data_IF_117969032023
#
_entry.id   IF_117969032023
#
_cell.length_a   1.000
_cell.length_b   1.000
_cell.length_c   1.000
_cell.angle_alpha   90.00
_cell.angle_beta   90.00
_cell.angle_gamma   90.00
#
_symmetry.space_group_name_H-M   'P 1'
#
loop_
_entity.id
_entity.type
_entity.pdbx_description
1 polymer ?
#
# COMPACT_ATOMS: atom_id res chain seq x y z
N UNK A 1 23.53 0.37 -25.57
CA UNK A 1 21.91 1.42 -26.01
C UNK A 1 22.14 2.17 -24.65
N UNK A 2 22.02 3.18 -24.36
CA UNK A 2 21.98 4.32 -23.48
C UNK A 2 20.44 3.17 -22.29
N UNK A 3 21.09 3.57 -20.93
CA UNK A 3 20.05 3.49 -20.43
C UNK A 3 19.19 4.70 -20.36
N UNK A 4 17.82 4.66 -20.40
CA UNK A 4 16.86 6.01 -20.22
C UNK A 4 16.55 5.56 -18.33
N UNK A 5 17.40 6.64 -17.89
CA UNK A 5 17.70 7.16 -16.75
C UNK A 5 16.16 7.64 -15.90
N UNK A 6 15.32 6.28 -15.71
CA UNK A 6 13.80 6.38 -15.55
C UNK A 6 13.44 7.25 -14.14
N UNK A 7 12.96 8.35 -14.34
CA UNK A 7 12.41 8.94 -13.41
C UNK A 7 11.75 8.68 -12.54
N UNK A 8 11.95 8.51 -11.39
CA UNK A 8 11.50 7.98 -9.63
C UNK A 8 10.01 8.46 -10.00
N UNK A 9 9.18 7.92 -10.14
CA UNK A 9 7.53 8.61 -9.96
C UNK A 9 7.59 8.71 -8.50
N UNK A 10 6.14 9.95 -7.96
CA UNK A 10 6.42 10.10 -6.22
C UNK A 10 5.07 9.99 -5.77
N UNK A 11 4.70 9.27 -4.82
CA UNK A 11 3.11 8.75 -4.17
C UNK A 11 3.14 9.56 -2.72
N UNK A 12 2.19 10.61 -2.50
CA UNK A 12 2.31 10.94 -1.09
C UNK A 12 0.55 11.06 -0.49
N UNK A 13 0.73 10.81 0.26
CA UNK A 13 -0.48 10.63 1.25
C UNK A 13 -0.91 11.82 2.40
N UNK A 14 -2.39 12.24 2.67
CA UNK A 14 -2.52 12.83 3.73
C UNK A 14 -3.84 12.11 4.21
N UNK A 15 -3.80 12.04 5.67
CA UNK A 15 -4.33 10.99 6.41
C UNK A 15 -4.81 11.89 7.76
N UNK A 16 -6.09 11.84 7.78
CA UNK A 16 -6.87 12.34 9.49
C UNK A 16 -7.48 11.27 9.86
N UNK A 17 -7.34 10.95 10.51
CA UNK A 17 -8.28 9.58 11.66
C UNK A 17 -8.44 9.46 13.11
N UNK A 18 -8.77 8.77 13.33
CA UNK A 18 -8.77 8.01 15.21
C UNK A 18 -8.10 6.65 14.82
N UNK A 19 -7.06 6.72 15.62
CA UNK A 19 -5.91 5.79 16.03
C UNK A 19 -6.55 4.61 16.33
N UNK A 20 -6.33 3.02 15.30
CA UNK A 20 -6.30 2.12 16.17
C UNK A 20 -5.28 0.81 16.01
N UNK A 21 -5.70 0.20 17.04
CA UNK A 21 -4.78 -1.24 16.77
C UNK A 21 -3.10 -0.79 17.33
N UNK A 22 -2.83 0.52 17.84
CA UNK A 22 -1.46 0.78 18.27
C UNK A 22 -1.21 0.41 19.54
N UNK A 23 -2.54 -0.22 20.35
CA UNK A 23 -2.63 -0.59 21.69
C UNK A 23 -1.70 -2.32 21.70
N UNK A 24 -2.28 -3.01 20.59
CA UNK A 24 -2.09 -4.08 20.69
C UNK A 24 -0.62 -4.59 20.09
N UNK A 25 0.08 -5.53 21.15
CA UNK A 25 0.98 -6.30 21.34
C UNK A 25 1.99 -6.56 19.98
N UNK A 26 0.71 -7.12 18.49
CA UNK A 26 1.78 -6.82 17.45
C UNK A 26 2.36 -5.96 16.42
N UNK A 27 1.26 -4.32 17.13
CA UNK A 27 1.53 -3.32 16.61
C UNK A 27 3.04 -2.75 16.46
N UNK A 28 3.90 -3.15 17.15
CA UNK A 28 5.11 -3.18 17.03
C UNK A 28 6.08 -4.36 16.99
N UNK A 29 6.95 -4.44 16.03
CA UNK A 29 8.01 -5.70 16.02
C UNK A 29 9.35 -5.08 15.91
N UNK A 30 9.95 -6.26 16.42
CA UNK A 30 11.96 -5.80 16.51
C UNK A 30 12.13 -7.15 15.88
N UNK A 31 13.04 -7.44 15.46
CA UNK A 31 14.18 -8.17 15.05
C UNK A 31 14.97 -7.91 14.14
N UNK A 32 15.83 -9.16 13.71
CA UNK A 32 16.82 -8.68 12.62
C UNK A 32 16.94 -8.93 11.40
N UNK A 33 17.67 -8.16 10.46
CA UNK A 33 17.58 -8.38 8.90
C UNK A 33 18.31 -9.72 8.61
N UNK A 34 18.52 -9.73 7.41
CA UNK A 34 19.34 -10.54 6.89
C UNK A 34 20.25 -10.34 6.91
N UNK A 35 21.01 -9.04 6.94
CA UNK A 35 22.52 -8.28 7.69
C UNK A 35 22.73 -8.12 8.70
N UNK A 36 21.93 -8.80 9.63
CA UNK A 36 22.22 -8.85 11.42
C UNK A 36 22.03 -7.28 11.82
N UNK A 37 21.42 -6.40 10.80
CA UNK A 37 20.74 -5.26 11.31
C UNK A 37 20.12 -4.81 12.15
N UNK A 38 19.46 -4.93 13.06
CA UNK A 38 18.04 -4.78 14.16
C UNK A 38 16.99 -3.99 13.39
N UNK A 39 15.98 -4.25 13.51
CA UNK A 39 14.98 -3.40 12.80
C UNK A 39 13.90 -2.83 13.62
N UNK A 40 13.11 -2.62 13.93
CA UNK A 40 11.75 -2.01 14.29
C UNK A 40 10.55 -1.48 13.49
N UNK A 41 9.57 -2.07 13.59
CA UNK A 41 8.36 -1.57 12.71
C UNK A 41 6.99 -1.64 13.13
N UNK A 42 6.57 -0.23 13.08
CA UNK A 42 5.31 -0.16 13.38
C UNK A 42 3.83 -0.12 12.94
N UNK A 43 3.08 -0.52 12.70
CA UNK A 43 1.61 -0.78 11.84
C UNK A 43 0.40 -0.23 12.64
N UNK A 44 -0.39 0.15 12.60
CA UNK A 44 -1.81 0.81 13.37
C UNK A 44 -2.82 1.26 12.00
N UNK A 45 -4.04 1.27 12.47
CA UNK A 45 -4.71 1.50 11.70
C UNK A 45 -5.51 2.87 11.97
N UNK A 46 -5.61 3.58 10.90
CA UNK A 46 -6.27 5.39 11.30
C UNK A 46 -7.96 5.32 11.17
N UNK A 47 -8.38 5.27 11.29
CA UNK A 47 -10.20 5.12 10.97
C UNK A 47 -10.79 6.43 10.80
N UNK A 48 -10.56 6.62 9.13
CA UNK A 48 -10.63 8.66 8.28
C UNK A 48 -12.26 8.78 8.01
N UNK A 49 -13.30 7.86 8.30
CA UNK A 49 -14.11 7.35 8.42
C UNK A 49 -15.20 6.38 8.99
N UNK A 50 -16.37 6.73 9.37
CA UNK A 50 -16.97 5.39 10.27
C UNK A 50 -16.96 3.87 9.29
N UNK A 51 -16.15 4.17 8.01
CA UNK A 51 -16.30 3.01 7.09
C UNK A 51 -15.65 2.59 6.78
N UNK A 52 -14.70 3.67 6.44
CA UNK A 52 -13.11 3.54 6.21
C UNK A 52 -12.06 3.92 6.93
N UNK A 53 -10.95 2.95 6.64
CA UNK A 53 -10.16 2.08 8.00
C UNK A 53 -8.43 2.12 7.38
N UNK A 54 -7.46 3.19 7.38
CA UNK A 54 -6.47 2.87 5.97
C UNK A 54 -5.39 2.51 7.39
N UNK A 55 -4.76 0.51 7.22
CA UNK A 55 -3.37 1.02 7.91
C UNK A 55 -1.86 1.54 6.87
N UNK A 56 -1.39 2.03 8.73
CA UNK A 56 -0.07 3.42 8.11
C UNK A 56 0.93 2.17 8.84
N UNK A 57 2.13 2.28 8.20
CA UNK A 57 3.09 1.93 8.78
C UNK A 57 4.39 2.56 8.98
N UNK A 58 5.38 1.95 9.72
CA UNK A 58 6.78 3.08 9.75
C UNK A 58 7.59 1.91 10.03
N UNK A 59 8.75 1.36 8.92
CA UNK A 59 9.72 0.64 9.07
C UNK A 59 11.08 1.60 9.15
N UNK A 60 12.20 0.85 10.88
CA UNK A 60 13.50 2.06 10.73
C UNK A 60 14.68 0.99 10.84
N UNK A 61 15.78 0.47 10.48
CA UNK A 61 16.48 0.04 10.98
C UNK A 61 17.87 0.59 11.33
N UNK A 62 18.37 0.05 11.63
CA UNK A 62 19.93 0.58 12.20
C UNK A 62 20.35 0.73 10.92
N UNK A 63 21.47 1.65 10.87
CA UNK A 63 22.38 2.28 9.58
C UNK A 63 23.74 2.25 10.53
N UNK A 64 24.75 2.43 9.80
CA UNK A 64 26.09 3.21 10.00
C UNK A 64 26.24 4.34 9.92
N UNK A 65 25.51 5.60 9.93
CA UNK A 65 25.37 6.82 9.93
C UNK A 65 24.02 6.98 9.47
N UNK A 66 23.76 8.08 10.03
CA UNK A 66 22.28 8.76 9.81
C UNK A 66 22.98 10.43 8.33
N UNK A 67 21.84 11.21 8.13
CA UNK A 67 21.97 12.51 7.74
C UNK A 67 21.71 13.59 8.38
N UNK A 68 22.43 14.31 8.76
CA UNK A 68 21.80 15.76 9.44
C UNK A 68 22.08 16.94 8.60
N UNK A 69 21.10 17.62 8.82
CA UNK A 69 20.32 18.70 8.21
C UNK A 69 20.90 20.30 8.64
N UNK A 70 22.00 21.05 8.37
CA UNK A 70 21.35 22.53 8.77
C UNK A 70 20.79 23.24 7.60
N UNK A 71 19.93 24.26 8.02
CA UNK A 71 19.22 25.10 7.62
C UNK A 71 19.56 26.78 7.65
N UNK A 72 20.88 26.31 8.80
CA UNK A 72 21.95 27.70 8.97
C UNK A 72 22.56 27.65 7.17
N UNK A 73 23.50 26.52 7.41
CA UNK A 73 24.53 26.15 6.89
C UNK A 73 24.00 25.69 4.99
N UNK A 74 22.51 25.31 5.40
CA UNK A 74 22.14 24.56 4.28
C UNK A 74 22.89 23.78 3.31
N UNK A 75 23.49 22.94 4.33
CA UNK A 75 24.26 21.68 4.07
C UNK A 75 23.95 20.26 4.73
N UNK A 76 24.75 19.55 4.50
CA UNK A 76 23.99 17.85 4.56
C UNK A 76 25.32 17.17 5.40
N UNK A 77 25.24 17.05 6.89
CA UNK A 77 27.03 15.57 7.05
C UNK A 77 26.52 14.40 7.44
N UNK A 78 26.90 13.31 7.41
CA UNK A 78 27.07 12.26 7.64
C UNK A 78 27.25 12.18 9.22
N UNK A 79 26.65 11.62 10.17
CA UNK A 79 26.71 10.99 11.48
C UNK A 79 26.31 9.76 11.70
N UNK A 80 27.93 9.29 12.55
CA UNK A 80 27.90 8.28 13.31
C UNK A 80 26.46 7.75 13.85
N UNK A 81 26.09 6.58 13.61
CA UNK A 81 24.65 5.96 14.24
C UNK A 81 24.50 6.08 15.53
N UNK A 82 25.91 5.91 16.49
CA UNK A 82 25.61 5.75 17.99
C UNK A 82 25.70 7.48 18.29
N UNK A 83 25.82 8.19 17.78
CA UNK A 83 26.09 10.02 17.53
C UNK A 83 24.84 10.23 17.31
N UNK A 84 23.84 9.64 16.73
CA UNK A 84 22.71 10.54 16.34
C UNK A 84 21.84 11.22 17.20
N UNK A 85 21.93 10.58 18.78
CA UNK A 85 20.99 11.53 19.37
C UNK A 85 21.97 12.70 20.37
N UNK A 86 23.38 12.96 20.13
CA UNK A 86 23.89 13.72 20.65
C UNK A 86 23.43 15.06 20.01
N UNK A 87 23.71 16.23 20.60
CA UNK A 87 23.74 18.07 20.66
C UNK A 87 24.68 17.63 19.41
N UNK A 88 24.00 18.08 17.99
CA UNK A 88 24.72 18.25 16.60
C UNK A 88 25.09 19.96 16.48
N UNK A 89 24.85 20.62 17.34
CA UNK A 89 24.09 21.88 17.16
C UNK A 89 23.25 22.74 16.22
N UNK A 90 23.69 23.02 15.15
CA UNK A 90 23.01 23.74 14.39
C UNK A 90 22.40 22.85 12.83
N UNK A 91 22.87 21.80 13.73
CA UNK A 91 22.69 20.30 12.76
C UNK A 91 21.50 19.63 12.78
N UNK A 92 20.04 19.16 12.48
CA UNK A 92 19.03 18.06 12.82
C UNK A 92 19.37 16.95 11.89
N UNK A 93 18.89 15.87 12.40
CA UNK A 93 19.20 14.48 12.02
C UNK A 93 17.88 14.26 11.14
N UNK A 94 18.13 13.99 9.93
CA UNK A 94 16.62 13.40 8.75
C UNK A 94 15.90 12.14 9.44
N UNK A 95 14.37 12.19 9.01
CA UNK A 95 13.84 10.67 9.01
C UNK A 95 12.22 11.96 9.94
N UNK A 96 11.75 10.82 10.43
CA UNK A 96 10.27 11.02 10.40
C UNK A 96 10.28 12.25 11.68
N UNK A 97 9.02 12.68 11.29
CA UNK A 97 8.65 13.84 11.89
C UNK A 97 7.33 13.40 12.86
N UNK A 98 7.93 13.72 14.29
CA UNK A 98 6.62 12.91 15.25
C UNK A 98 6.35 14.45 16.16
N UNK A 99 5.19 15.20 16.15
CA UNK A 99 3.94 15.90 16.85
C UNK A 99 3.41 15.59 17.87
N UNK A 100 3.49 14.68 18.68
CA UNK A 100 2.84 13.95 19.60
C UNK A 100 2.60 14.79 21.08
N UNK A 101 3.15 15.26 21.75
CA UNK A 101 3.67 16.13 22.47
C UNK A 101 3.14 17.35 22.52
N UNK A 102 2.77 18.31 23.42
CA UNK A 102 2.65 19.49 23.31
C UNK A 102 3.91 20.31 24.18
N UNK A 103 4.34 21.09 23.22
CA UNK A 103 5.50 21.96 23.34
C UNK A 103 5.87 22.73 24.97
N UNK A 104 6.46 22.69 26.30
CA UNK A 104 6.94 22.70 27.14
C UNK A 104 6.84 24.15 27.47
N UNK A 105 7.19 25.09 26.04
CA UNK A 105 7.32 26.52 26.10
C UNK A 105 6.46 27.34 25.59
N UNK A 106 5.01 26.72 24.66
CA UNK A 106 3.95 26.78 24.13
C UNK A 106 2.94 25.83 24.16
N UNK A 107 2.26 25.88 25.35
CA UNK A 107 0.72 25.15 25.12
C UNK A 107 -0.10 25.01 23.92
N UNK A 108 0.11 26.13 23.41
CA UNK A 108 -1.03 25.65 21.54
C UNK A 108 -0.29 25.51 21.01
N UNK A 109 1.21 24.87 20.87
CA UNK A 109 1.73 24.37 20.12
C UNK A 109 2.30 22.54 20.53
N UNK A 110 2.77 21.84 18.87
CA UNK A 110 2.79 20.54 19.39
C UNK A 110 4.35 20.58 19.20
N UNK A 111 5.04 19.52 20.89
CA UNK A 111 6.74 19.39 20.21
C UNK A 111 7.03 18.96 18.62
N UNK A 112 7.65 19.53 18.46
CA UNK A 112 8.83 18.94 16.72
C UNK A 112 9.43 18.41 16.98
N UNK A 113 9.26 16.91 17.32
CA UNK A 113 10.42 16.00 17.13
C UNK A 113 10.58 15.36 15.55
N UNK A 114 12.09 15.27 15.22
CA UNK A 114 12.66 14.78 13.73
C UNK A 114 13.49 13.32 14.62
N UNK A 115 12.66 12.54 13.81
CA UNK A 115 13.76 11.07 14.56
C UNK A 115 13.88 9.89 13.94
N UNK A 116 15.02 9.48 13.21
CA UNK A 116 15.41 8.55 12.68
C UNK A 116 14.59 7.41 12.99
N UNK A 117 13.75 6.76 11.64
CA UNK A 117 12.51 5.73 11.85
C UNK A 117 12.45 4.98 12.58
N UNK A 118 13.82 3.96 13.01
CA UNK A 118 14.31 3.21 14.03
C UNK A 118 13.57 3.77 15.72
N UNK A 119 14.12 5.52 15.73
CA UNK A 119 14.13 5.41 16.92
C UNK A 119 12.64 6.13 17.27
N UNK A 120 11.73 6.59 15.70
CA UNK A 120 10.65 7.28 15.80
C UNK A 120 9.18 6.39 16.19
N UNK A 121 9.74 4.81 16.44
CA UNK A 121 8.77 3.92 15.98
C UNK A 121 8.53 3.71 17.35
N UNK A 122 9.85 3.48 18.25
CA UNK A 122 9.57 3.91 19.81
C UNK A 122 9.00 5.28 20.41
N UNK A 123 9.21 6.05 19.80
CA UNK A 123 8.02 7.78 20.54
C UNK A 123 6.90 7.68 20.00
N UNK A 124 6.66 7.14 18.94
CA UNK A 124 5.23 7.21 18.65
C UNK A 124 4.22 5.94 19.43
N UNK A 125 4.96 4.90 19.82
CA UNK A 125 4.03 3.81 20.50
C UNK A 125 4.39 4.14 21.82
N UNK A 126 5.07 4.84 22.07
CA UNK A 126 5.03 5.24 23.78
C UNK A 126 4.48 6.72 24.15
N UNK A 127 3.46 7.79 22.63
CA UNK A 127 3.39 8.76 23.07
C UNK A 127 1.92 8.74 22.13
N UNK A 128 1.33 7.48 21.99
CA UNK A 128 0.02 7.85 20.88
C UNK A 128 -0.81 6.75 21.41
N UNK A 129 -1.90 6.53 21.34
CA UNK A 129 -2.73 5.49 21.74
C UNK A 129 -3.88 5.27 21.30
N UNK A 130 -5.08 4.59 21.54
CA UNK A 130 -5.78 4.31 20.57
C UNK A 130 -7.22 5.25 21.27
N UNK A 131 -7.62 5.74 19.95
CA UNK A 131 -8.75 6.46 20.63
C UNK A 131 -8.27 8.41 19.67
N UNK A 132 -6.66 8.49 19.74
CA UNK A 132 -6.13 9.70 19.63
C UNK A 132 -6.01 10.20 18.71
N UNK A 133 -6.59 11.35 17.86
CA UNK A 133 -7.03 11.97 16.29
C UNK A 133 -5.51 12.33 15.72
N UNK A 134 -5.36 12.04 15.01
CA UNK A 134 -3.89 12.65 14.63
C UNK A 134 -4.14 13.02 12.75
N UNK A 135 -2.77 13.70 12.35
CA UNK A 135 -3.01 13.95 10.92
C UNK A 135 -1.42 13.10 10.73
N UNK A 136 -1.52 11.82 9.57
CA UNK A 136 -0.60 11.03 9.11
C UNK A 136 -0.20 11.97 7.34
N UNK A 137 0.86 12.76 7.36
CA UNK A 137 1.61 12.21 5.92
C UNK A 137 2.82 11.41 5.51
N UNK A 138 2.64 10.78 4.57
CA UNK A 138 3.18 9.74 4.06
C UNK A 138 3.13 10.11 2.66
N UNK A 139 4.02 8.49 2.40
CA UNK A 139 4.08 8.04 1.36
C UNK A 139 3.69 6.78 0.69
N UNK A 140 3.69 6.42 -0.52
CA UNK A 140 2.77 5.71 -0.74
C UNK A 140 4.06 4.26 -1.51
N UNK A 141 4.17 3.59 -1.17
CA UNK A 141 4.97 2.17 -1.57
C UNK A 141 4.34 0.87 -2.08
N UNK A 142 4.31 0.65 -3.75
CA UNK A 142 3.46 -0.27 -4.38
C UNK A 142 4.64 -1.40 -3.88
N UNK A 143 4.25 -2.80 -4.08
CA UNK A 143 5.20 -4.00 -3.38
C UNK A 143 4.12 -5.29 -4.32
N UNK A 144 4.95 -5.52 -5.45
CA UNK A 144 4.99 -6.93 -5.68
C UNK A 144 5.06 -8.40 -5.17
N UNK A 145 4.50 -9.45 -4.53
CA UNK A 145 5.12 -10.41 -3.94
C UNK A 145 4.67 -11.60 -4.65
N UNK A 146 5.09 -12.77 -5.02
CA UNK A 146 4.05 -14.05 -5.06
C UNK A 146 3.69 -14.77 -4.22
N UNK A 147 2.09 -14.85 -4.17
CA UNK A 147 1.56 -15.39 -2.94
C UNK A 147 1.74 -16.59 -2.50
N UNK A 148 1.33 -17.26 -1.90
CA UNK A 148 1.14 -18.91 -1.66
C UNK A 148 0.76 -19.76 -2.40
N UNK A 149 -0.26 -19.31 -2.69
CA UNK A 149 -0.79 -19.86 -4.79
C UNK A 149 0.08 -19.77 -5.74
N UNK A 150 1.50 -19.41 -5.82
CA UNK A 150 2.15 -18.91 -7.03
C UNK A 150 1.53 -17.44 -7.92
N UNK A 151 0.92 -16.59 -6.89
CA UNK A 151 0.16 -15.78 -8.18
C UNK A 151 1.02 -14.31 -7.79
N UNK A 152 1.29 -13.47 -8.86
CA UNK A 152 1.90 -12.20 -8.17
C UNK A 152 0.74 -11.45 -7.89
N UNK A 153 0.47 -10.65 -6.38
CA UNK A 153 -0.11 -9.86 -5.77
C UNK A 153 0.76 -8.79 -5.96
N UNK A 154 -0.37 -7.35 -5.86
CA UNK A 154 0.60 -6.38 -5.66
C UNK A 154 -0.09 -5.37 -4.48
N UNK A 155 0.74 -5.40 -3.45
CA UNK A 155 0.28 -4.96 -2.26
C UNK A 155 0.70 -3.36 -1.90
N UNK A 156 0.08 -2.39 -1.69
CA UNK A 156 0.02 -1.12 -1.51
C UNK A 156 0.29 -0.55 0.53
N UNK A 157 1.15 0.12 0.51
CA UNK A 157 1.85 0.48 1.61
C UNK A 157 1.41 1.95 1.88
N UNK A 158 1.35 2.42 2.85
CA UNK A 158 1.28 3.55 3.21
C UNK A 158 2.43 3.68 4.79
N UNK A 159 3.48 4.46 3.85
CA UNK A 159 4.62 4.73 4.85
C UNK A 159 4.76 6.04 5.48
N UNK A 160 4.71 5.99 6.96
CA UNK A 160 4.50 7.59 8.03
C UNK A 160 5.97 8.22 7.50
N UNK A 161 5.87 8.97 7.03
CA UNK A 161 7.18 10.16 6.98
C UNK A 161 6.74 11.73 8.33
N UNK A 162 5.65 12.25 8.77
CA UNK A 162 5.02 12.86 9.54
C UNK A 162 3.74 12.29 10.22
N UNK A 163 3.67 12.50 11.76
CA UNK A 163 2.63 12.16 12.62
C UNK A 163 2.36 13.39 13.31
N UNK A 164 1.16 14.03 13.27
CA UNK A 164 0.67 14.99 14.43
C UNK A 164 -0.24 14.38 15.12
N UNK A 165 -0.48 14.54 15.96
CA UNK A 165 -1.54 14.57 16.90
C UNK A 165 -2.36 15.85 17.43
N UNK A 166 -3.75 15.81 17.25
CA UNK A 166 -4.94 16.94 16.80
C UNK A 166 -5.32 17.01 18.22
N UNK A 167 -6.09 17.87 18.74
CA UNK A 167 -6.47 18.57 19.99
C UNK A 167 -7.92 18.37 19.96
N UNK A 168 -8.55 18.45 18.15
CA UNK A 168 -10.08 18.22 17.81
C UNK A 168 -10.54 16.67 17.81
N UNK A 169 -11.71 16.94 18.58
CA UNK A 169 -12.31 15.81 18.30
C UNK A 169 -12.94 15.11 17.39
N UNK A 170 -12.87 13.85 16.93
CA UNK A 170 -13.46 13.97 15.49
C UNK A 170 -14.41 12.95 15.67
N UNK A 171 -15.61 13.83 15.04
CA UNK A 171 -16.76 13.02 14.59
C UNK A 171 -17.30 12.86 13.66
N UNK A 172 -17.54 11.42 13.20
CA UNK A 172 -17.44 11.11 11.60
C UNK A 172 -19.36 11.30 11.37
N UNK A 173 -20.36 11.38 12.32
CA UNK A 173 -21.79 11.76 12.34
C UNK A 173 -22.24 13.15 12.24
N UNK A 174 -20.79 14.08 11.94
CA UNK A 174 -21.06 15.18 12.43
C UNK A 174 -21.76 15.68 10.35
N UNK A 175 -22.64 16.22 10.19
CA UNK A 175 -22.72 16.93 8.41
C UNK A 175 -21.74 17.56 7.79
N UNK A 176 -20.50 18.62 8.84
CA UNK A 176 -19.70 19.35 7.87
C UNK A 176 -18.61 18.25 8.10
N UNK A 177 -18.68 16.87 8.74
CA UNK A 177 -17.45 16.54 8.55
C UNK A 177 -16.96 15.93 7.23
N UNK A 178 -15.75 15.97 6.60
CA UNK A 178 -15.33 15.84 5.76
C UNK A 178 -14.22 14.96 5.85
N UNK A 179 -13.80 13.60 4.95
CA UNK A 179 -13.33 13.05 5.20
C UNK A 179 -11.73 13.64 4.73
N UNK A 180 -10.81 13.54 5.40
CA UNK A 180 -9.41 13.63 5.16
C UNK A 180 -8.78 12.32 4.62
N UNK A 181 -8.93 11.55 3.52
CA UNK A 181 -8.08 10.39 3.29
C UNK A 181 -7.65 10.22 2.01
N UNK A 182 -6.90 11.02 1.53
CA UNK A 182 -6.10 12.01 0.24
C UNK A 182 -4.71 11.24 0.06
N UNK A 183 -4.56 11.15 -1.36
CA UNK A 183 -3.52 10.79 -1.81
C UNK A 183 -3.60 12.10 -3.30
N UNK A 184 -1.64 11.80 -3.76
CA UNK A 184 -1.30 12.12 -5.01
C UNK A 184 -0.22 11.27 -5.20
N UNK A 185 -0.15 10.86 -6.81
CA UNK A 185 1.13 10.13 -7.33
C UNK A 185 1.04 10.54 -8.59
N UNK A 186 2.40 10.40 -9.05
CA UNK A 186 3.02 10.05 -10.11
C UNK A 186 2.34 9.16 -11.15
N UNK A 187 1.97 8.77 -12.05
CA UNK A 187 1.74 7.33 -12.71
C UNK A 187 1.96 7.46 -14.23
N UNK A 188 2.25 6.29 -14.35
CA UNK A 188 2.72 5.52 -16.00
C UNK A 188 1.47 4.97 -16.66
N UNK A 189 0.78 6.01 -17.85
CA UNK A 189 -0.82 4.86 -18.08
C UNK A 189 0.09 3.43 -18.78
N UNK A 190 -0.94 2.06 -18.54
CA UNK A 190 -0.38 1.31 -19.21
C UNK A 190 -1.92 1.16 -19.80
N UNK A 191 -3.07 1.16 -19.19
CA UNK A 191 -4.58 0.79 -19.87
C UNK A 191 -5.63 1.59 -19.07
N UNK A 192 -6.29 1.63 -19.62
CA UNK A 192 -7.64 2.09 -19.24
C UNK A 192 -8.92 0.98 -19.69
N UNK A 193 -9.26 0.57 -18.64
CA UNK A 193 -10.43 -0.56 -18.72
C UNK A 193 -11.68 0.17 -18.26
N UNK A 194 -12.67 0.01 -18.98
CA UNK A 194 -14.18 0.88 -18.02
C UNK A 194 -15.07 -0.35 -18.05
N UNK A 195 -15.61 -0.46 -16.89
CA UNK A 195 -16.55 -1.64 -15.79
C UNK A 195 -17.60 -0.78 -16.07
N UNK A 196 -18.72 -1.18 -17.13
CA UNK A 196 -20.06 -0.54 -17.02
C UNK A 196 -20.77 -1.60 -15.98
N UNK A 197 -20.86 -2.50 -15.44
CA UNK A 197 -21.75 -3.48 -14.60
C UNK A 197 -21.07 -2.64 -13.15
N UNK A 198 -19.89 -2.51 -12.81
CA UNK A 198 -19.80 -1.76 -11.84
C UNK A 198 -19.38 -0.05 -11.23
N UNK A 199 -19.65 0.74 -12.86
CA UNK A 199 -19.92 1.99 -12.92
C UNK A 199 -18.72 2.20 -12.71
N UNK A 200 -17.17 1.77 -12.82
CA UNK A 200 -15.65 1.71 -12.47
C UNK A 200 -14.70 2.15 -13.75
N UNK A 201 -14.20 3.13 -13.74
CA UNK A 201 -13.10 3.15 -15.01
C UNK A 201 -11.68 2.72 -14.15
N UNK A 202 -11.06 1.46 -14.47
CA UNK A 202 -9.85 0.74 -14.04
C UNK A 202 -8.96 1.64 -14.81
N UNK A 203 -8.03 2.12 -13.84
CA UNK A 203 -6.62 2.55 -14.57
C UNK A 203 -5.54 2.38 -14.19
N UNK A 204 -5.06 0.77 -15.38
CA UNK A 204 -3.38 0.27 -14.49
C UNK A 204 -2.38 0.75 -15.27
N UNK A 205 -1.51 1.13 -14.39
CA UNK A 205 0.09 2.01 -14.48
C UNK A 205 0.66 1.39 -13.81
N UNK A 206 2.08 1.69 -14.38
CA UNK A 206 3.30 1.72 -13.88
C UNK A 206 3.94 2.59 -12.67
N UNK A 207 4.47 2.50 -12.03
CA UNK A 207 5.28 3.01 -10.89
C UNK A 207 6.81 3.04 -11.17
N UNK A 208 7.66 3.83 -10.66
CA UNK A 208 9.16 3.84 -11.02
C UNK A 208 9.35 4.15 -9.22
N UNK A 209 10.12 2.72 -8.74
CA UNK A 209 10.58 2.84 -7.45
C UNK A 209 11.70 3.68 -7.60
N UNK A 210 12.46 4.27 -6.57
CA UNK A 210 14.11 4.42 -5.91
C UNK A 210 15.05 3.00 -6.36
N UNK A 211 15.69 3.80 -7.24
CA UNK A 211 16.85 2.27 -8.01
C UNK A 211 16.28 2.09 -9.28
N UNK A 212 15.05 2.08 -9.59
CA UNK A 212 14.56 1.94 -11.42
C UNK A 212 13.51 0.91 -11.32
N UNK A 213 13.21 0.20 -10.08
CA UNK A 213 12.55 -1.19 -10.37
C UNK A 213 10.66 -0.78 -10.54
N UNK A 214 10.24 -1.04 -11.61
CA UNK A 214 9.04 -1.24 -12.03
C UNK A 214 8.24 -1.85 -11.41
N UNK A 215 6.72 -1.01 -11.04
CA UNK A 215 5.99 -1.74 -10.24
C UNK A 215 4.51 -1.80 -11.21
N UNK A 216 3.40 -2.52 -11.17
CA UNK A 216 2.19 -2.34 -11.89
C UNK A 216 1.38 -1.75 -10.68
N UNK A 217 0.47 -1.42 -10.89
CA UNK A 217 -1.05 -0.64 -10.03
C UNK A 217 -1.62 -0.74 -10.82
N UNK A 218 -3.22 -0.52 -9.98
CA UNK A 218 -4.56 -0.33 -10.30
C UNK A 218 -4.77 1.16 -9.39
N UNK A 219 -5.47 2.08 -10.17
CA UNK A 219 -6.77 2.70 -9.64
C UNK A 219 -7.98 2.61 -10.32
N UNK A 220 -8.94 3.44 -9.22
CA UNK A 220 -10.44 3.65 -9.98
C UNK A 220 -11.02 4.93 -10.12
N UNK A 221 -11.93 5.24 -11.02
CA UNK A 221 -12.25 5.96 -11.05
C UNK A 221 -13.97 5.46 -11.07
N UNK A 222 -15.08 6.58 -10.43
CA UNK A 222 -16.13 6.67 -10.18
C UNK A 222 -17.09 7.37 -10.96
N UNK A 223 -17.28 6.13 -12.28
CA UNK A 223 -17.97 7.26 -13.27
C UNK A 223 -18.94 7.76 -13.31
N UNK A 224 -19.71 7.27 -12.13
CA UNK A 224 -20.98 7.89 -11.60
C UNK A 224 -20.89 9.49 -11.48
N UNK A 225 -20.02 9.25 -10.61
CA UNK A 225 -19.55 10.51 -9.78
C UNK A 225 -18.70 11.48 -10.63
N UNK A 226 -18.20 11.20 -11.65
CA UNK A 226 -17.02 11.62 -12.24
C UNK A 226 -17.28 11.32 -13.75
N UNK A 227 -17.72 11.24 -14.27
CA UNK A 227 -18.44 11.16 -15.60
C UNK A 227 -17.33 11.53 -16.79
N UNK A 228 -17.21 13.25 -16.23
CA UNK A 228 -16.19 13.55 -17.76
C UNK A 228 -14.92 13.22 -17.34
N UNK A 229 -14.36 13.04 -16.10
CA UNK A 229 -13.32 12.80 -15.79
C UNK A 229 -12.48 11.17 -16.79
N UNK A 230 -13.67 10.19 -16.25
CA UNK A 230 -13.33 8.99 -16.75
C UNK A 230 -13.60 8.78 -18.47
N UNK A 231 -14.46 9.14 -18.78
CA UNK A 231 -14.75 9.74 -20.37
C UNK A 231 -13.19 10.59 -20.85
N UNK A 232 -12.72 11.48 -20.50
CA UNK A 232 -11.52 11.84 -21.08
C UNK A 232 -10.38 11.33 -20.44
N UNK A 233 -10.54 10.15 -19.87
CA UNK A 233 -9.30 9.12 -19.55
C UNK A 233 -9.19 7.98 -20.50
N UNK A 234 -10.39 7.78 -20.29
CA UNK A 234 -10.84 6.69 -21.71
C UNK A 234 -10.19 7.68 -23.19
N UNK A 235 -10.41 8.56 -23.57
CA UNK A 235 -10.35 8.73 -24.72
C UNK A 235 -8.82 9.45 -24.97
N UNK A 236 -8.29 9.86 -23.80
CA UNK A 236 -6.67 10.29 -23.98
C UNK A 236 -5.60 9.79 -23.67
N UNK A 237 -5.65 9.09 -22.62
CA UNK A 237 -4.97 8.00 -21.89
C UNK A 237 -4.12 7.02 -23.13
N UNK A 238 -3.08 6.88 -23.66
CA UNK A 238 -2.45 5.75 -24.30
C UNK A 238 -1.37 5.33 -23.25
N UNK A 239 -0.66 4.17 -23.50
CA UNK A 239 0.22 3.53 -22.63
C UNK A 239 1.43 4.92 -23.26
N UNK A 240 2.37 4.38 -22.04
CA UNK A 240 3.68 5.16 -21.63
C UNK A 240 3.39 6.68 -21.52
N UNK A 241 1.84 7.11 -21.57
CA UNK A 241 1.52 8.63 -21.09
C UNK A 241 2.15 8.94 -19.14
N UNK A 242 2.17 9.81 -19.06
CA UNK A 242 2.67 10.27 -17.89
C UNK A 242 1.97 11.12 -17.32
N UNK A 243 1.05 11.15 -15.59
CA UNK A 243 0.38 12.10 -15.29
C UNK A 243 0.34 11.79 -13.81
N UNK A 244 0.26 13.45 -13.25
CA UNK A 244 0.10 13.35 -11.89
C UNK A 244 -1.65 13.18 -11.79
N UNK A 245 -2.02 12.70 -10.47
CA UNK A 245 -3.58 12.13 -9.96
C UNK A 245 -3.58 12.42 -8.66
N UNK A 246 -4.58 12.64 -8.38
CA UNK A 246 -5.04 13.35 -7.56
C UNK A 246 -6.68 12.60 -6.28
N UNK A 247 -6.61 12.12 -5.34
CA UNK A 247 -7.41 10.96 -5.37
C UNK A 247 -7.58 10.33 -3.75
N UNK A 248 -9.17 9.79 -3.41
CA UNK A 248 -9.11 8.85 -2.00
C UNK A 248 -8.26 7.69 -2.00
N UNK A 249 -8.02 7.53 -0.78
CA UNK A 249 -7.75 6.09 -0.41
C UNK A 249 -8.86 5.53 0.58
N UNK A 250 -9.23 4.80 -0.25
CA UNK A 250 -10.82 3.42 0.02
C UNK A 250 -10.19 2.49 1.09
N UNK A 251 -10.08 1.96 1.91
CA UNK A 251 -10.38 0.81 2.10
C UNK A 251 -11.20 0.57 3.42
N UNK A 252 -12.61 0.08 3.10
CA UNK A 252 -13.75 0.78 3.53
C UNK A 252 -14.40 -1.12 3.22
N UNK A 253 -15.64 -1.59 4.05
CA UNK A 253 -16.49 -1.91 4.28
C UNK A 253 -17.42 -1.71 3.88
N UNK A 254 -18.28 -2.51 3.09
CA UNK A 254 -19.62 -2.18 2.72
C UNK A 254 -20.19 -3.70 2.87
N UNK A 255 -21.68 -3.54 3.32
CA UNK A 255 -22.77 -4.39 3.31
C UNK A 255 -23.25 -4.56 3.05
N UNK A 256 -23.29 -5.29 1.56
CA UNK A 256 -24.12 -5.88 0.43
C UNK A 256 -24.89 -7.07 1.24
N UNK A 257 -26.73 -6.31 1.20
CA UNK A 257 -27.94 -7.77 1.39
C UNK A 257 -26.90 -8.84 0.44
N UNK A 258 -27.43 -10.04 0.70
CA UNK A 258 -27.19 -11.01 -0.48
C UNK A 258 -28.56 -10.87 -1.16
N UNK A 259 -28.19 -10.60 -2.64
CA UNK A 259 -29.32 -10.62 -3.41
C UNK A 259 -29.58 -12.17 -4.08
N UNK A 260 -29.81 -13.19 -2.98
CA UNK A 260 -30.38 -14.20 -4.15
C UNK A 260 -31.66 -14.32 -4.29
N UNK A 261 -31.72 -14.33 -5.54
CA UNK A 261 -33.64 -14.47 -6.15
C UNK A 261 -33.75 -15.73 -5.88
N UNK A 262 -34.47 -16.17 -5.14
CA UNK A 262 -35.10 -17.29 -4.92
C UNK A 262 -36.27 -17.51 -5.50
N UNK A 263 -36.38 -16.73 -6.49
CA UNK A 263 -37.91 -17.38 -7.38
C UNK A 263 -38.12 -18.43 -8.60
N UNK A 264 -37.03 -19.04 -8.26
CA UNK A 264 -36.84 -20.24 -9.15
C UNK A 264 -36.66 -21.25 -8.51
N UNK A 265 -36.45 -21.33 -6.78
CA UNK A 265 -36.75 -22.60 -5.89
C UNK A 265 -37.53 -23.70 -6.45
N UNK A 266 -37.65 -24.65 -7.25
CA UNK A 266 -38.74 -25.75 -7.20
C UNK A 266 -39.04 -26.47 -5.86
N UNK A 267 -40.83 -25.78 -5.65
CA UNK A 267 -41.19 -26.46 -4.10
C UNK A 267 -40.93 -28.28 -4.29
N UNK A 268 -40.29 -28.08 -3.08
CA UNK A 268 -39.34 -29.35 -2.38
C UNK A 268 -40.75 -30.46 -1.46
N UNK A 269 -41.07 -31.43 -2.27
CA UNK A 269 -41.82 -32.22 -1.06
C UNK A 269 -41.34 -32.27 0.35
N UNK A 270 -40.30 -31.96 0.57
CA UNK A 270 -39.67 -31.51 2.53
C UNK A 270 -40.33 -30.26 2.82
N UNK A 271 -40.95 -29.63 2.17
CA UNK A 271 -41.48 -28.31 3.37
C UNK A 271 -42.04 -28.91 4.79
N UNK A 272 -41.43 -28.89 6.04
CA UNK A 272 -41.88 -29.00 7.35
C UNK A 272 -42.57 -27.92 7.92
N UNK A 273 -42.89 -27.18 7.09
CA UNK A 273 -43.49 -25.84 7.74
C UNK A 273 -42.03 -25.03 8.86
N UNK A 274 -42.67 -24.20 8.59
CA UNK A 274 -41.83 -22.65 9.56
C UNK A 274 -42.11 -21.10 9.00
N UNK A 275 -41.84 -20.12 10.06
CA UNK A 275 -41.82 -19.21 9.81
C UNK A 275 -40.50 -18.65 9.07
N UNK A 276 -40.98 -18.85 7.59
CA UNK A 276 -40.32 -18.02 6.56
C UNK A 276 -39.57 -16.92 6.60
N UNK A 277 -40.15 -15.67 7.89
CA UNK A 277 -39.54 -14.35 7.88
C UNK A 277 -38.11 -14.30 8.83
N UNK A 278 -38.49 -15.33 9.80
CA UNK A 278 -37.41 -15.77 10.60
C UNK A 278 -36.20 -16.50 9.69
N UNK A 279 -36.64 -17.42 8.67
CA UNK A 279 -35.61 -18.10 8.16
C UNK A 279 -34.82 -16.97 7.45
N UNK A 280 -35.60 -16.01 6.79
CA UNK A 280 -34.90 -15.02 5.69
C UNK A 280 -34.21 -14.02 6.40
N UNK A 281 -34.41 -13.65 7.69
CA UNK A 281 -33.27 -13.06 8.92
C UNK A 281 -32.13 -13.33 9.01
N UNK A 282 -32.36 -15.03 8.92
CA UNK A 282 -31.10 -15.74 8.67
C UNK A 282 -30.41 -15.92 8.12
N UNK A 283 -30.89 -16.34 6.63
CA UNK A 283 -30.67 -16.35 5.18
C UNK A 283 -30.05 -15.05 4.52
N UNK A 284 -30.72 -14.03 5.07
CA UNK A 284 -29.38 -12.54 5.14
C UNK A 284 -28.52 -12.35 5.33
N UNK A 285 -27.58 -13.12 5.00
CA UNK A 285 -26.29 -13.02 4.93
C UNK A 285 -25.95 -11.48 4.70
N UNK A 286 -26.14 -10.60 5.37
CA UNK A 286 -24.71 -9.72 4.93
C UNK A 286 -23.86 -10.13 4.35
N UNK A 287 -23.69 -9.96 2.54
CA UNK A 287 -21.89 -10.10 3.16
C UNK A 287 -21.20 -8.89 3.39
N UNK A 288 -19.67 -8.90 3.90
CA UNK A 288 -18.75 -8.25 4.20
C UNK A 288 -18.20 -7.54 2.87
N UNK A 289 -18.45 -6.93 1.80
CA UNK A 289 -17.62 -6.80 0.28
C UNK A 289 -16.26 -5.84 1.32
N UNK A 290 -14.72 -6.00 0.83
CA UNK A 290 -13.99 -4.99 1.63
C UNK A 290 -13.39 -4.91 0.43
N UNK A 291 -13.61 -3.52 0.18
CA UNK A 291 -12.94 -2.44 -1.03
C UNK A 291 -11.64 -1.92 -0.67
N UNK A 292 -10.19 -1.86 -1.06
CA UNK A 292 -9.40 -1.31 -0.98
C UNK A 292 -8.79 -0.96 -2.50
N UNK A 293 -9.07 -0.09 -2.74
CA UNK A 293 -8.63 0.82 -3.35
C UNK A 293 -8.83 2.37 -3.62
N UNK A 294 -7.51 2.90 -4.98
CA UNK A 294 -7.01 4.47 -4.92
C UNK A 294 -7.84 4.64 -6.19
N UNK A 295 -8.97 5.64 -5.58
CA UNK A 295 -9.70 6.14 -6.15
C UNK A 295 -9.33 7.71 -6.68
N UNK A 296 -9.24 7.76 -8.05
CA UNK A 296 -9.03 9.46 -8.88
C UNK A 296 -10.02 9.94 -8.74
N UNK A 297 -10.15 11.49 -8.23
CA UNK A 297 -11.24 12.11 -8.28
C UNK A 297 -10.55 13.47 -9.50
N UNK A 298 -9.23 13.70 -9.24
CA UNK A 298 -8.78 14.93 -10.36
C UNK A 298 -7.28 14.13 -10.64
N UNK A 299 -7.14 14.88 -11.75
CA UNK A 299 -5.37 15.02 -12.43
C UNK A 299 -5.18 16.21 -12.55
N UNK A 300 -3.20 16.40 -12.74
CA UNK A 300 -2.72 17.80 -12.68
C UNK A 300 -2.96 17.55 -14.60
N UNK A 301 -3.28 18.57 -15.34
CA UNK A 301 -3.54 18.37 -17.02
C UNK A 301 -1.85 18.76 -17.33
N UNK A 302 -1.28 19.74 -16.51
CA UNK A 302 0.06 20.37 -17.06
C UNK A 302 1.15 19.49 -16.49
N UNK A 303 0.83 18.61 -15.97
CA UNK A 303 1.99 17.34 -15.90
C UNK A 303 1.44 16.35 -16.86
N UNK A 304 0.96 16.25 -17.74
CA UNK A 304 0.39 15.58 -18.71
C UNK A 304 1.42 15.07 -20.01
N UNK A 305 2.49 13.95 -20.29
CA UNK A 305 3.34 14.02 -20.82
C UNK A 305 3.35 12.93 -21.68
N UNK A 306 2.77 13.00 -22.91
CA UNK A 306 1.90 11.50 -23.79
C UNK A 306 3.04 10.81 -24.50
N UNK A 307 3.12 9.87 -24.25
CA UNK A 307 4.24 8.80 -24.51
C UNK A 307 5.96 9.03 -24.26
N UNK A 308 5.97 9.29 -22.85
CA UNK A 308 7.05 9.63 -22.54
C UNK A 308 7.99 8.72 -21.94
N UNK A 309 7.37 7.38 -22.02
CA UNK A 309 7.79 6.26 -22.11
C UNK A 309 7.40 5.02 -22.87
N UNK A 310 8.47 4.20 -23.57
CA UNK A 310 8.28 3.53 -24.66
C UNK A 310 7.95 2.36 -23.51
N UNK A 311 7.70 0.83 -24.74
CA UNK A 311 7.78 -0.55 -23.58
C UNK A 311 8.79 -0.66 -23.59
N UNK A 312 9.49 -0.56 -24.48
CA UNK A 312 11.02 -1.10 -24.04
C UNK A 312 11.55 -0.25 -22.59
N UNK A 313 11.18 0.78 -22.76
CA UNK A 313 11.61 1.40 -21.15
C UNK A 313 11.02 0.61 -19.88
N UNK A 314 10.41 -0.17 -20.23
CA UNK A 314 9.51 -0.29 -18.99
C UNK A 314 9.50 -1.93 -18.57
N UNK A 315 10.11 -2.43 -19.72
CA UNK A 315 10.56 -4.37 -19.58
C UNK A 315 10.92 -4.13 -18.47
N UNK A 316 11.28 -4.98 -17.00
CA UNK A 316 12.23 -5.50 -16.91
C UNK A 316 13.01 -6.10 -17.50
N UNK A 317 14.00 -6.43 -17.71
CA UNK A 317 15.07 -7.40 -18.08
C UNK A 317 15.10 -9.05 -17.78
N UNK A 318 14.25 -9.08 -16.49
CA UNK A 318 13.88 -10.51 -15.89
C UNK A 318 12.79 -11.60 -16.78
N UNK A 319 12.02 -10.41 -17.86
CA UNK A 319 10.38 -11.27 -18.15
C UNK A 319 11.25 -11.99 -19.89
N UNK A 320 12.15 -11.32 -20.42
CA UNK A 320 12.74 -11.82 -21.54
C UNK A 320 12.74 -13.08 -21.26
N UNK A 321 13.31 -13.74 -20.30
CA UNK A 321 13.71 -14.97 -20.14
C UNK A 321 13.10 -15.78 -20.51
N UNK A 322 11.64 -15.72 -20.78
CA UNK A 322 10.85 -16.82 -20.63
C UNK A 322 10.10 -16.95 -22.00
N UNK A 323 9.98 -15.86 -23.16
CA UNK A 323 9.47 -16.09 -24.69
C UNK A 323 10.25 -16.27 -25.41
N UNK A 324 11.56 -17.25 -25.20
CA UNK A 324 12.51 -17.56 -26.10
C UNK A 324 11.54 -18.25 -27.18
N UNK A 325 11.29 -17.99 -28.58
CA UNK A 325 10.73 -18.56 -29.86
C UNK A 325 11.06 -20.18 -29.77
N UNK A 326 10.61 -21.01 -29.83
CA UNK A 326 10.56 -22.46 -29.92
C UNK A 326 10.35 -22.49 -31.50
N UNK A 327 11.15 -21.83 -32.33
CA UNK A 327 11.11 -22.97 -33.37
C UNK A 327 11.57 -24.05 -34.33
N UNK A 328 10.62 -25.11 -34.06
CA UNK A 328 10.87 -25.96 -34.36
C UNK A 328 12.05 -26.61 -35.38
N UNK A 329 12.55 -28.01 -35.14
CA UNK A 329 13.61 -28.31 -35.70
C UNK A 329 13.21 -30.05 -34.90
N UNK A 330 12.60 -30.84 -36.10
CA UNK A 330 12.48 -31.73 -35.63
C UNK A 330 13.40 -33.35 -36.32
N UNK A 331 13.20 -34.39 -35.26
CA UNK A 331 13.84 -35.53 -35.72
C UNK A 331 15.19 -35.90 -34.52
N UNK A 332 15.41 -36.92 -34.18
CA UNK A 332 14.48 -38.27 -34.25
C UNK A 332 14.75 -39.62 -33.33
N UNK A 333 14.29 -40.67 -32.49
CA UNK A 333 15.00 -42.05 -32.14
C UNK A 333 15.25 -41.47 -30.81
N UNK A 334 15.13 -42.50 -29.31
CA UNK A 334 14.06 -43.61 -29.53
C UNK A 334 14.57 -44.57 -28.49
N UNK A 335 13.59 -45.18 -27.82
CA UNK A 335 13.66 -46.03 -27.06
C UNK A 335 14.36 -46.11 -25.73
N UNK A 336 13.80 -46.87 -24.30
CA UNK A 336 12.82 -47.77 -23.81
C UNK A 336 12.68 -47.59 -22.60
N UNK A 337 11.55 -47.81 -22.14
CA UNK A 337 11.36 -48.40 -20.42
C UNK A 337 12.26 -49.78 -19.75
N UNK A 338 12.68 -50.03 -19.08
CA UNK A 338 13.00 -51.07 -18.34
C UNK A 338 13.61 -50.77 -16.79
N UNK A 339 12.86 -51.41 -15.80
CA UNK A 339 13.72 -51.61 -14.81
C UNK A 339 14.63 -52.38 -14.40
N UNK A 340 15.53 -51.92 -13.22
CA UNK A 340 15.78 -53.36 -12.22
C UNK A 340 16.63 -52.54 -11.44
N UNK A 341 16.33 -52.69 -10.34
CA UNK A 341 16.75 -53.01 -8.98
C UNK A 341 18.24 -53.29 -8.42
N UNK A 342 18.67 -53.10 -7.54
CA UNK A 342 19.67 -53.75 -6.01
C UNK A 342 20.87 -52.88 -5.81
N UNK A 343 20.28 -52.27 -4.45
CA UNK A 343 20.93 -52.30 -3.10
C UNK A 343 22.49 -51.49 -2.92
N UNK A 344 22.58 -51.02 -1.62
CA UNK A 344 23.43 -50.65 -1.34
C UNK A 344 23.16 -49.54 0.25
N UNK A 345 23.08 -50.17 1.22
CA UNK A 345 22.49 -49.26 2.56
C UNK A 345 23.40 -48.32 3.10
N UNK A 346 22.91 -47.92 4.05
CA UNK A 346 22.91 -46.52 4.57
C UNK A 346 22.09 -45.47 6.02
N UNK A 347 20.84 -46.26 6.31
CA UNK A 347 20.36 -45.72 6.90
C UNK A 347 20.59 -45.45 8.66
N UNK A 348 20.24 -44.19 8.92
CA UNK A 348 19.71 -43.94 10.18
C UNK A 348 20.43 -42.81 10.75
N UNK A 349 19.88 -41.81 11.68
CA UNK A 349 18.83 -41.33 12.27
C UNK A 349 19.07 -39.93 12.90
N UNK A 350 17.34 -39.37 12.70
CA UNK A 350 17.24 -38.13 13.33
C UNK A 350 16.45 -38.71 14.44
N UNK A 351 16.72 -38.02 15.27
CA UNK A 351 15.80 -38.00 16.63
C UNK A 351 15.42 -36.25 16.86
N UNK A 352 14.05 -36.43 16.52
CA UNK A 352 13.43 -34.77 17.04
C UNK A 352 12.96 -34.99 18.31
N UNK A 353 13.34 -34.63 19.09
CA UNK A 353 12.32 -33.64 20.72
C UNK A 353 12.48 -32.00 20.32
#
# INVERSE_FOLDING_TARGET
MAKTNLEQTKGKIKLVGRVKGIGNDNSKKEGFTKSDKQFKSLQFFLETSAVNQVRVELFGMEREEVVAYSSKAKQSKKVPWKNRKNDLGDYKVLGTGCYLEVDPNDSSKKLRMVLPEFDAVEYIKANLKDGDVVRVNGEIDFQEYVNKQGKTVSSKKFIIKSITKLDEKLDFNSPEFKEESKFEHEIIISDVMLDDENKRLHVNAKTIKYGGDIVDTSFTVDTFQYPKLAGNMTKRFGFGDFIKVYGLVINSVILKEAEESLDDAPVSDDDWGGDEEIQKDFENNYMKDYIQELQIISVDSSTYEPKKYKEEDLISEDEDAFNGDVKGGAKTGGDDFSDDDEDGEGLDELPFE
#
